data_IF_075677947044
#
_entry.id   IF_075677947044
#
_cell.length_a   1.000
_cell.length_b   1.000
_cell.length_c   1.000
_cell.angle_alpha   90.00
_cell.angle_beta   90.00
_cell.angle_gamma   90.00
#
_symmetry.space_group_name_H-M   'P 1'
#
loop_
_entity.id
_entity.type
_entity.pdbx_description
1 polymer ?
#
# COMPACT_ATOMS: atom_id res chain seq x y z
N UNK A 1 2.11 -18.56 -10.23
CA UNK A 1 2.13 -17.26 -10.06
C UNK A 1 3.60 -16.64 -8.72
N UNK A 2 4.02 -15.42 -9.39
CA UNK A 2 5.01 -15.63 -8.51
C UNK A 2 4.58 -15.11 -6.90
N UNK A 3 4.78 -15.87 -5.73
CA UNK A 3 4.67 -15.43 -4.49
C UNK A 3 5.79 -14.29 -4.27
N UNK A 4 5.51 -12.90 -4.19
CA UNK A 4 5.84 -11.81 -3.67
C UNK A 4 5.84 -12.15 -1.65
N UNK A 5 7.30 -12.35 -1.35
CA UNK A 5 7.31 -12.27 0.08
C UNK A 5 7.43 -10.61 0.54
N UNK A 6 7.71 -10.40 1.74
CA UNK A 6 7.67 -8.95 1.97
C UNK A 6 9.08 -8.42 1.88
N UNK A 7 10.33 -9.44 1.68
CA UNK A 7 11.41 -9.11 1.90
C UNK A 7 11.81 -8.24 0.37
N UNK A 8 11.06 -8.91 -0.90
CA UNK A 8 11.14 -8.18 -1.91
C UNK A 8 10.72 -7.14 -2.19
N UNK A 9 9.73 -6.19 -1.35
CA UNK A 9 9.50 -4.96 -1.45
C UNK A 9 10.35 -4.01 -0.28
N UNK A 10 10.90 -4.71 0.84
CA UNK A 10 11.89 -3.95 1.85
C UNK A 10 11.17 -3.28 2.58
N UNK A 11 11.26 -2.70 3.77
CA UNK A 11 10.40 -1.85 4.96
C UNK A 11 9.77 -0.93 4.67
N UNK A 12 10.94 0.07 3.89
CA UNK A 12 10.13 1.25 3.55
C UNK A 12 8.67 1.07 3.33
N UNK A 13 8.37 0.39 2.29
CA UNK A 13 6.65 -0.01 1.80
C UNK A 13 5.58 0.15 3.07
N UNK A 14 6.32 -0.68 4.17
CA UNK A 14 5.25 -1.01 5.57
C UNK A 14 5.11 0.39 6.25
N UNK A 15 6.00 1.08 6.23
CA UNK A 15 5.83 2.65 7.19
C UNK A 15 5.43 3.38 6.25
N UNK A 16 5.33 3.60 4.93
CA UNK A 16 4.23 4.35 4.31
C UNK A 16 3.34 4.56 4.18
N UNK A 17 2.93 2.53 4.32
CA UNK A 17 1.32 2.62 4.24
C UNK A 17 1.24 2.39 5.88
N UNK A 18 1.70 2.39 6.89
CA UNK A 18 1.24 3.00 8.03
C UNK A 18 1.30 4.02 8.15
N UNK A 19 1.86 5.21 7.67
CA UNK A 19 1.33 6.49 8.15
C UNK A 19 -0.20 6.70 7.66
N UNK A 20 0.01 6.09 6.44
CA UNK A 20 -1.32 6.55 5.74
C UNK A 20 -2.81 5.71 6.81
N UNK A 21 -2.45 4.54 7.42
CA UNK A 21 -3.54 3.94 8.14
C UNK A 21 -3.75 4.87 9.31
N UNK A 22 -2.44 5.21 9.96
CA UNK A 22 -2.58 5.77 11.21
C UNK A 22 -3.82 7.19 10.81
N UNK A 23 -3.33 7.52 9.77
CA UNK A 23 -3.86 9.29 9.83
C UNK A 23 -5.26 9.08 9.34
N UNK A 24 -5.88 7.68 9.39
CA UNK A 24 -7.09 7.63 8.84
C UNK A 24 -7.72 7.58 10.43
N UNK A 25 -7.51 7.63 11.52
CA UNK A 25 -7.98 7.52 12.94
C UNK A 25 -9.46 6.84 12.89
N UNK A 26 -9.16 5.53 12.21
CA UNK A 26 -9.88 4.42 12.43
C UNK A 26 -11.11 4.56 11.06
N UNK A 27 -11.05 5.33 10.81
CA UNK A 27 -11.59 5.43 9.15
C UNK A 27 -11.47 4.68 7.90
N UNK A 28 -11.42 4.90 6.49
CA UNK A 28 -10.93 4.44 5.73
C UNK A 28 -10.09 5.11 5.10
N UNK A 29 -8.18 4.60 4.95
CA UNK A 29 -7.25 5.04 4.67
C UNK A 29 -7.76 6.10 3.13
N UNK A 30 -6.59 6.41 2.76
CA UNK A 30 -6.55 7.54 1.59
C UNK A 30 -6.17 6.49 0.57
N UNK A 31 -6.79 6.53 -0.21
CA UNK A 31 -6.81 5.04 -1.45
C UNK A 31 -5.82 5.76 -2.40
N UNK A 32 -6.34 7.31 -2.82
CA UNK A 32 -5.31 7.48 -3.78
C UNK A 32 -3.90 7.94 -3.09
N UNK A 33 -3.38 8.00 -1.91
CA UNK A 33 -2.16 7.75 -1.26
C UNK A 33 -1.62 6.79 -1.02
N UNK A 34 -2.67 5.21 -1.01
CA UNK A 34 -2.13 4.26 -0.71
C UNK A 34 -1.49 3.46 -2.26
N UNK A 35 -2.56 3.81 -3.52
CA UNK A 35 -2.32 3.84 -4.91
C UNK A 35 -0.58 4.16 -5.23
N UNK A 36 -0.24 5.16 -4.97
CA UNK A 36 0.52 5.70 -5.31
C UNK A 36 1.77 5.48 -4.40
N UNK A 37 1.78 4.59 -3.22
CA UNK A 37 3.03 4.44 -2.54
C UNK A 37 3.16 2.92 -3.09
N UNK A 38 2.17 2.42 -3.37
CA UNK A 38 1.99 0.79 -4.11
C UNK A 38 3.02 0.73 -5.74
N UNK A 39 2.42 1.55 -6.52
CA UNK A 39 3.19 2.23 -7.66
C UNK A 39 4.54 2.52 -7.52
N UNK A 40 5.03 3.63 -6.55
CA UNK A 40 6.33 3.77 -6.13
C UNK A 40 7.31 2.38 -5.97
N UNK A 41 6.79 1.44 -5.14
CA UNK A 41 7.18 0.35 -4.87
C UNK A 41 6.95 -1.05 -5.98
N UNK A 42 6.93 -0.75 -7.02
CA UNK A 42 6.40 -1.71 -8.37
C UNK A 42 5.54 -2.95 -8.19
N UNK A 43 4.16 -2.52 -7.06
CA UNK A 43 2.97 -2.89 -7.21
C UNK A 43 1.80 -2.23 -8.30
N UNK A 44 0.79 -3.18 -8.53
CA UNK A 44 0.22 -2.88 -9.35
C UNK A 44 -1.09 -2.76 -8.31
N UNK A 45 -2.22 -1.40 -7.99
CA UNK A 45 -3.33 -1.66 -7.20
C UNK A 45 -4.32 -2.59 -7.92
N UNK A 46 -5.36 -3.11 -7.44
CA UNK A 46 -6.45 -3.41 -7.42
C UNK A 46 -7.42 -2.79 -7.96
N UNK A 47 -8.23 -2.56 -9.00
CA UNK A 47 -9.07 -1.80 -9.17
C UNK A 47 -10.37 -1.90 -8.36
N UNK A 48 -11.18 -1.03 -7.79
CA UNK A 48 -12.18 -0.93 -6.69
C UNK A 48 -13.06 -1.48 -7.59
N UNK A 49 -13.63 -2.54 -6.92
CA UNK A 49 -14.61 -3.68 -6.89
C UNK A 49 -16.50 -2.55 -6.77
N UNK A 50 -16.63 -3.12 -8.17
CA UNK A 50 -18.09 -2.23 -8.07
C UNK A 50 -19.11 -3.12 -7.90
#
# INVERSE_FOLDING_TARGET
MPVITPAAIGPEYFREVFEVVNAAAGGPPDWVRMADIMRRHGLTPEAPQT
#
